data_IF_861239907680
#
_entry.id   IF_861239907680
#
_cell.length_a   1.000
_cell.length_b   1.000
_cell.length_c   1.000
_cell.angle_alpha   90.00
_cell.angle_beta   90.00
_cell.angle_gamma   90.00
#
_symmetry.space_group_name_H-M   'P 1'
#
loop_
_entity.id
_entity.type
_entity.pdbx_description
1 polymer ?
#
# COMPACT_ATOMS: atom_id res chain seq x y z
N UNK A 1 6.36 8.97 -14.84
CA UNK A 1 6.29 7.66 -14.26
C UNK A 1 5.49 6.85 -15.09
N UNK A 2 5.96 5.84 -15.82
CA UNK A 2 5.54 4.98 -16.68
C UNK A 2 4.58 3.99 -15.68
N UNK A 3 3.54 3.51 -16.84
CA UNK A 3 2.59 2.98 -16.27
C UNK A 3 2.04 2.63 -15.32
N UNK A 4 1.02 2.74 -14.18
CA UNK A 4 0.23 2.05 -12.88
C UNK A 4 0.41 0.73 -12.73
N UNK A 5 1.13 -0.09 -13.17
CA UNK A 5 0.71 -1.51 -12.86
C UNK A 5 1.80 -2.43 -11.98
N UNK A 6 1.31 -3.56 -11.78
CA UNK A 6 1.69 -4.16 -10.97
C UNK A 6 3.03 -4.54 -10.53
N UNK A 7 3.86 -4.89 -11.84
CA UNK A 7 5.17 -4.70 -11.82
C UNK A 7 6.15 -3.94 -10.90
N UNK A 8 5.53 -2.32 -12.05
CA UNK A 8 6.23 -1.06 -11.63
C UNK A 8 5.71 -0.65 -9.88
N UNK A 9 4.69 -0.81 -9.71
CA UNK A 9 4.35 -0.82 -8.07
C UNK A 9 5.35 -1.57 -7.37
N UNK A 10 5.06 -2.95 -7.76
CA UNK A 10 6.24 -3.58 -7.14
C UNK A 10 7.76 -3.34 -6.67
N UNK A 11 8.08 -3.17 -7.86
CA UNK A 11 9.64 -2.06 -7.94
C UNK A 11 9.49 -0.84 -6.80
N UNK A 12 8.89 -0.39 -7.28
CA UNK A 12 8.69 1.43 -6.13
C UNK A 12 8.57 1.16 -4.74
N UNK A 13 7.99 -0.01 -4.42
CA UNK A 13 7.43 -0.16 -2.85
C UNK A 13 8.89 -0.95 -2.35
N UNK A 14 9.49 -1.76 -3.16
CA UNK A 14 10.74 -2.62 -3.14
C UNK A 14 11.96 -1.26 -2.74
N UNK A 15 12.29 -0.49 -3.51
CA UNK A 15 13.01 0.56 -3.71
C UNK A 15 12.88 1.45 -2.41
N UNK A 16 11.87 2.21 -2.05
CA UNK A 16 11.52 2.89 -0.58
C UNK A 16 11.22 2.44 0.03
N UNK A 17 11.10 1.02 0.02
CA UNK A 17 11.57 0.15 1.46
C UNK A 17 13.18 0.15 2.04
N UNK A 18 13.68 -0.18 0.91
CA UNK A 18 15.05 -0.66 0.83
C UNK A 18 15.90 1.08 1.23
N UNK A 19 16.02 2.11 0.52
CA UNK A 19 15.95 3.54 0.70
C UNK A 19 15.27 3.43 2.36
N UNK A 20 15.14 2.75 3.22
CA UNK A 20 14.26 3.50 4.30
C UNK A 20 14.85 2.66 5.29
N UNK A 21 15.72 1.48 4.90
CA UNK A 21 15.78 -0.06 5.67
C UNK A 21 15.13 -0.54 6.30
N UNK A 22 13.65 -0.61 5.91
CA UNK A 22 12.19 -0.68 6.54
C UNK A 22 12.15 -2.98 5.37
N UNK A 23 11.82 -3.50 6.31
CA UNK A 23 11.52 -4.86 5.46
C UNK A 23 10.37 -4.56 5.10
N UNK A 24 10.38 -5.46 3.91
CA UNK A 24 9.06 -4.99 2.83
C UNK A 24 7.90 -5.53 3.71
N UNK A 25 8.15 -6.88 4.35
CA UNK A 25 6.84 -7.57 4.91
C UNK A 25 6.06 -6.56 6.03
N UNK A 26 7.01 -5.85 6.54
CA UNK A 26 6.32 -4.60 7.92
C UNK A 26 5.69 -3.78 7.15
N UNK A 27 5.81 -3.17 5.77
CA UNK A 27 4.68 -2.19 5.21
C UNK A 27 3.62 -2.91 4.52
N UNK A 28 3.69 -4.14 3.92
CA UNK A 28 2.70 -5.09 3.41
C UNK A 28 1.29 -4.70 4.24
N UNK A 29 1.64 -5.46 5.28
CA UNK A 29 0.25 -5.94 6.13
C UNK A 29 -0.49 -4.40 6.60
N UNK A 30 -0.41 -3.17 6.76
CA UNK A 30 -0.63 -1.86 6.81
C UNK A 30 -1.19 -1.46 5.63
N UNK A 31 0.21 -1.51 4.23
CA UNK A 31 -0.80 -1.47 3.56
C UNK A 31 -1.92 -1.67 2.59
N UNK A 32 -2.04 -3.37 2.90
CA UNK A 32 -3.16 -3.96 2.40
C UNK A 32 -4.38 -3.61 3.64
N UNK A 33 -4.54 -3.40 4.65
CA UNK A 33 -5.19 -2.72 5.58
C UNK A 33 -5.85 -1.78 4.73
N UNK A 34 -4.77 -0.82 5.01
CA UNK A 34 -5.36 0.67 4.36
C UNK A 34 -6.40 0.26 3.25
N UNK A 35 -5.94 -0.39 2.17
CA UNK A 35 -5.94 -0.21 0.52
C UNK A 35 -7.54 -1.32 0.75
N UNK A 36 -7.62 -2.54 1.64
CA UNK A 36 -8.68 -3.79 1.08
C UNK A 36 -9.61 -3.72 2.38
N UNK A 37 -9.07 -3.08 3.40
CA UNK A 37 -9.88 -3.21 4.74
C UNK A 37 -9.51 -4.96 5.18
N UNK A 38 -8.58 -5.81 4.53
CA UNK A 38 -8.43 -7.29 5.01
C UNK A 38 -6.55 -7.27 4.83
N UNK A 39 -6.50 -8.14 6.25
CA UNK A 39 -5.27 -8.98 5.58
C UNK A 39 -5.13 -10.01 4.68
N UNK A 40 -6.39 -10.34 4.12
CA UNK A 40 -6.08 -12.18 3.63
C UNK A 40 -7.20 -11.09 1.71
N UNK A 41 -6.54 -11.47 0.96
CA UNK A 41 -7.06 -10.98 -0.29
C UNK A 41 -6.16 -11.67 -1.58
N UNK A 42 -6.54 -11.38 -2.77
CA UNK A 42 -5.37 -11.55 -3.74
C UNK A 42 -4.17 -10.32 -4.00
N UNK A 43 -3.73 -10.74 -4.85
CA UNK A 43 -1.74 -10.01 -4.82
C UNK A 43 -1.95 -8.51 -4.74
N UNK A 44 -1.42 -7.86 -3.98
CA UNK A 44 -1.88 -6.28 -3.43
C UNK A 44 -1.18 -5.13 -4.25
N UNK A 45 -0.85 -5.69 -5.22
CA UNK A 45 -0.20 -4.92 -6.64
C UNK A 45 -1.10 -5.24 -7.31
N UNK A 46 -1.99 -6.15 -7.93
CA UNK A 46 -2.76 -6.36 -8.88
C UNK A 46 -3.87 -5.38 -8.38
N UNK A 47 -4.07 -5.31 -7.23
CA UNK A 47 -5.25 -5.27 -6.97
C UNK A 47 -5.20 -3.29 -6.80
N UNK A 48 -3.86 -2.71 -6.51
CA UNK A 48 -3.84 -1.56 -6.73
C UNK A 48 -3.81 -1.21 -8.41
N UNK A 49 -2.82 -1.96 -9.23
CA UNK A 49 -2.94 -1.30 -10.49
C UNK A 49 -4.40 -1.74 -11.02
N UNK A 50 -5.44 -2.41 -10.99
CA UNK A 50 -7.35 -2.51 -10.88
C UNK A 50 -7.52 -1.33 -10.10
N UNK A 51 -7.11 -1.03 -9.17
CA UNK A 51 -7.85 0.29 -8.10
C UNK A 51 -7.87 1.61 -9.07
N UNK A 52 -6.69 1.63 -9.40
CA UNK A 52 -5.58 2.97 -9.97
C UNK A 52 -5.09 3.88 -9.24
N UNK A 53 -4.87 4.37 -9.97
CA UNK A 53 -3.15 5.34 -9.10
C UNK A 53 -3.93 6.34 -8.08
N UNK A 54 -5.10 6.88 -8.52
CA UNK A 54 -5.87 8.30 -8.13
C UNK A 54 -6.75 7.34 -6.64
N UNK A 55 -7.46 6.57 -7.10
CA UNK A 55 -7.71 5.74 -5.49
C UNK A 55 -6.91 5.39 -4.60
N UNK A 56 -5.86 4.52 -4.84
CA UNK A 56 -4.53 4.56 -3.94
C UNK A 56 -4.41 5.38 -3.41
N UNK A 57 -4.27 6.46 -3.81
CA UNK A 57 -3.59 7.70 -3.07
C UNK A 57 -4.58 8.23 -2.08
N UNK A 58 -5.42 8.08 -2.48
CA UNK A 58 -6.98 8.95 -1.82
C UNK A 58 -7.39 7.54 -0.64
N UNK A 59 -7.28 6.64 -0.31
CA UNK A 59 -6.94 5.14 0.17
C UNK A 59 -5.87 5.74 1.70
N UNK A 60 -5.00 5.66 0.71
CA UNK A 60 -3.68 5.75 1.33
C UNK A 60 -3.61 7.27 2.47
N UNK A 61 -3.81 8.62 1.83
CA UNK A 61 -4.33 9.36 2.80
C UNK A 61 -5.31 9.58 4.06
N UNK A 62 -6.33 8.99 3.50
CA UNK A 62 -7.64 8.70 4.53
C UNK A 62 -7.05 7.76 5.68
N UNK A 63 -6.31 6.43 5.13
CA UNK A 63 -5.70 5.94 6.48
C UNK A 63 -4.81 6.03 6.82
N UNK A 64 -3.71 7.24 6.76
CA UNK A 64 -3.18 8.18 7.38
C UNK A 64 -3.69 8.71 8.78
N UNK A 65 -4.68 9.22 7.86
CA UNK A 65 -5.63 10.45 9.15
C UNK A 65 -6.18 8.72 10.24
N UNK A 66 -6.76 7.89 9.52
CA UNK A 66 -7.24 6.92 10.51
C UNK A 66 -6.64 6.42 11.59
N UNK A 67 -4.98 5.89 11.69
CA UNK A 67 -4.29 5.26 12.23
C UNK A 67 -4.26 5.72 13.63
N UNK A 68 -4.06 7.13 14.31
CA UNK A 68 -4.30 7.48 15.06
C UNK A 68 -5.42 7.55 16.47
N UNK A 69 -6.29 6.52 15.72
CA UNK A 69 -7.57 6.24 16.04
C UNK A 69 -7.56 4.88 16.13
N UNK A 70 -7.00 4.29 15.31
CA UNK A 70 -6.55 2.21 15.26
C UNK A 70 -5.71 2.12 16.25
N UNK A 71 -5.05 2.94 16.99
CA UNK A 71 -4.11 2.72 17.89
C UNK A 71 -4.48 2.90 19.55
N UNK A 72 -5.10 4.00 19.08
CA UNK A 72 -5.60 4.33 20.88
C UNK A 72 -6.88 3.60 20.85
N UNK A 73 -7.38 2.27 20.68
CA UNK A 73 -8.63 1.49 20.89
C UNK A 73 -8.13 0.21 21.36
#
# INVERSE_FOLDING_TARGET
LESFTSPVIEVAIKELVSCREIGFGKVMNPLRLILVGSNIGPGLMDTMEVLGKEEVLNRLEKGLHSIPEMLSR
#
